data_IF_000844523521
#
_entry.id   IF_000844523521
#
_cell.length_a   1.000
_cell.length_b   1.000
_cell.length_c   1.000
_cell.angle_alpha   90.00
_cell.angle_beta   90.00
_cell.angle_gamma   90.00
#
_symmetry.space_group_name_H-M   'P 1'
#
loop_
_entity.id
_entity.type
_entity.pdbx_description
1 polymer ?
#
# COMPACT_ATOMS: atom_id res chain seq x y z
N UNK A 1 -20.98 -11.31 -0.65
CA UNK A 1 -19.72 -11.42 -1.48
C UNK A 1 -19.67 -12.85 -0.85
N UNK A 2 -20.75 -13.66 -0.04
CA UNK A 2 -20.30 -14.58 0.35
C UNK A 2 -20.24 -16.15 -0.32
N UNK A 3 -20.56 -16.01 -1.32
CA UNK A 3 -21.26 -17.27 -2.12
C UNK A 3 -20.11 -17.86 -3.03
N UNK A 4 -18.74 -17.68 -2.51
CA UNK A 4 -17.33 -18.55 -3.19
C UNK A 4 -16.56 -18.81 -2.13
N UNK A 5 -16.25 -20.09 -2.15
CA UNK A 5 -15.19 -20.69 -1.33
C UNK A 5 -13.72 -20.40 -1.94
N UNK A 6 -13.49 -18.77 -1.93
CA UNK A 6 -12.15 -18.39 -2.19
C UNK A 6 -11.02 -18.87 -1.60
N UNK A 7 -9.98 -19.35 -1.68
CA UNK A 7 -8.72 -19.01 -0.59
C UNK A 7 -8.15 -17.57 -0.30
N UNK A 8 -8.64 -16.84 -0.80
CA UNK A 8 -7.72 -15.14 -0.50
C UNK A 8 -9.34 -14.41 -1.56
N UNK A 9 -9.63 -13.03 -0.79
CA UNK A 9 -10.59 -12.09 -1.32
C UNK A 9 -10.28 -11.09 -0.70
N UNK A 10 -9.49 -9.94 -2.25
CA UNK A 10 -9.20 -9.15 -2.32
C UNK A 10 -9.58 -7.79 -2.75
N UNK A 11 -10.19 -7.10 -1.90
CA UNK A 11 -10.84 -5.96 -2.52
C UNK A 11 -10.02 -4.43 -2.62
N UNK A 12 -10.01 -3.78 -3.34
CA UNK A 12 -9.28 -2.52 -3.81
C UNK A 12 -10.01 -1.36 -4.30
N UNK A 13 -10.07 -0.50 -3.83
CA UNK A 13 -10.76 1.32 -3.66
C UNK A 13 -10.25 2.01 -4.04
N UNK A 14 -9.82 2.45 -5.59
CA UNK A 14 -9.54 3.85 -5.68
C UNK A 14 -10.56 4.82 -6.29
N UNK A 15 -11.33 5.58 -4.70
CA UNK A 15 -12.46 6.04 -4.48
C UNK A 15 -12.50 7.20 -3.89
N UNK A 16 -11.37 7.15 -2.38
CA UNK A 16 -10.74 8.30 -1.85
C UNK A 16 -10.21 9.78 -2.52
N UNK A 17 -11.26 10.62 -3.37
CA UNK A 17 -11.00 11.16 -4.32
C UNK A 17 -12.02 12.75 -4.34
N UNK A 18 -11.87 13.75 -4.72
CA UNK A 18 -12.63 14.77 -4.90
C UNK A 18 -13.75 14.59 -5.41
N UNK A 19 -14.91 14.85 -4.66
CA UNK A 19 -16.05 14.75 -5.22
C UNK A 19 -16.59 16.28 -5.79
N UNK A 20 -17.02 15.64 -7.62
CA UNK A 20 -17.21 16.66 -8.37
C UNK A 20 -18.96 17.38 -8.16
N UNK A 21 -19.55 16.50 -7.63
CA UNK A 21 -21.07 17.00 -7.29
C UNK A 21 -21.08 18.04 -6.89
N UNK A 22 -22.67 18.99 -6.73
CA UNK A 22 -22.66 19.88 -5.95
C UNK A 22 -23.00 19.53 -4.43
N UNK A 23 -22.53 20.30 -3.69
CA UNK A 23 -22.26 20.14 -2.09
C UNK A 23 -23.72 19.51 -1.68
N UNK A 24 -23.95 18.64 -0.76
CA UNK A 24 -25.54 18.19 -0.60
C UNK A 24 -25.86 19.04 0.83
N UNK A 25 -27.02 19.60 1.14
CA UNK A 25 -27.50 20.26 2.06
C UNK A 25 -26.44 19.40 3.61
N UNK A 26 -26.23 18.48 3.58
CA UNK A 26 -25.42 18.16 4.53
C UNK A 26 -24.59 17.37 4.20
N UNK A 27 -23.03 17.79 4.73
CA UNK A 27 -21.92 18.03 4.20
C UNK A 27 -21.44 16.41 3.70
N UNK A 28 -21.16 15.53 3.06
CA UNK A 28 -20.39 14.38 3.15
C UNK A 28 -19.02 13.99 4.28
N UNK A 29 -18.84 13.16 4.80
CA UNK A 29 -17.93 13.05 5.31
C UNK A 29 -16.82 12.74 4.17
N UNK A 30 -15.43 13.32 4.97
CA UNK A 30 -14.22 13.34 4.24
C UNK A 30 -14.38 11.61 3.82
N UNK A 31 -13.23 11.45 2.90
CA UNK A 31 -12.48 10.37 2.88
C UNK A 31 -13.41 8.90 2.62
N UNK A 32 -12.39 7.55 2.91
CA UNK A 32 -13.27 6.68 3.12
C UNK A 32 -12.93 6.01 4.58
N UNK A 33 -14.12 5.03 4.76
CA UNK A 33 -13.82 5.01 6.39
C UNK A 33 -12.71 3.43 6.97
N UNK A 34 -12.70 3.68 7.86
CA UNK A 34 -11.98 2.41 8.63
C UNK A 34 -12.72 0.92 8.44
N UNK A 35 -12.05 0.14 7.85
CA UNK A 35 -13.18 -1.19 7.56
C UNK A 35 -12.08 -2.33 8.48
N UNK A 36 -12.76 -3.63 8.96
CA UNK A 36 -11.76 -4.55 9.66
C UNK A 36 -12.70 -5.71 8.35
N UNK A 37 -11.73 -6.08 7.89
CA UNK A 37 -12.40 -7.40 6.42
C UNK A 37 -12.28 -8.36 7.52
N UNK A 38 -13.04 -9.41 6.81
CA UNK A 38 -13.80 -10.58 7.21
C UNK A 38 -12.39 -11.68 7.05
N UNK A 39 -12.42 -12.93 7.61
CA UNK A 39 -10.86 -13.60 7.59
C UNK A 39 -11.00 -13.85 5.86
N UNK A 40 -9.83 -14.16 5.94
CA UNK A 40 -9.05 -14.44 4.03
C UNK A 40 -9.67 -13.35 3.23
N UNK A 41 -9.75 -12.29 3.83
CA UNK A 41 -9.94 -10.95 3.05
C UNK A 41 -8.91 -10.07 3.49
N UNK A 42 -8.44 -9.00 2.55
CA UNK A 42 -8.01 -8.08 2.25
C UNK A 42 -8.46 -6.72 1.68
N UNK A 43 -8.38 -5.64 2.22
CA UNK A 43 -9.19 -4.40 1.77
C UNK A 43 -8.56 -3.44 1.73
N UNK A 44 -8.12 -2.81 0.23
CA UNK A 44 -7.05 -2.03 0.49
C UNK A 44 -7.77 -0.42 -0.19
N UNK A 45 -7.55 0.67 0.45
CA UNK A 45 -7.55 1.86 -0.15
C UNK A 45 -6.75 2.95 -1.03
N UNK A 46 -6.93 4.05 -1.39
CA UNK A 46 -5.97 5.02 -2.18
C UNK A 46 -5.23 5.70 -1.36
N UNK A 47 -6.35 6.11 -0.21
CA UNK A 47 -6.01 7.28 0.96
C UNK A 47 -6.20 6.62 2.17
N UNK A 48 -5.78 7.02 3.39
CA UNK A 48 -5.90 6.57 4.61
C UNK A 48 -7.48 6.91 4.88
N UNK A 49 -7.80 6.60 6.28
CA UNK A 49 -8.74 6.50 6.56
C UNK A 49 -9.54 8.33 6.80
N UNK A 50 -10.64 8.65 6.60
CA UNK A 50 -10.78 10.43 6.42
C UNK A 50 -10.21 11.02 5.26
N UNK A 51 -9.21 10.68 4.58
CA UNK A 51 -8.11 11.35 3.90
C UNK A 51 -8.82 11.58 2.75
N UNK A 52 -8.40 12.46 1.75
CA UNK A 52 -9.13 12.61 0.32
C UNK A 52 -7.50 12.94 -0.54
N UNK A 53 -7.62 11.49 -1.29
CA UNK A 53 -6.10 11.71 -2.16
C UNK A 53 -6.26 12.87 -3.18
N UNK A 54 -5.36 13.47 -3.40
CA UNK A 54 -5.38 15.38 -4.75
C UNK A 54 -5.59 14.68 -5.96
N UNK A 55 -6.08 15.25 -7.31
CA UNK A 55 -6.28 14.88 -8.27
C UNK A 55 -5.18 14.34 -8.89
N UNK A 56 -4.81 13.58 -10.06
CA UNK A 56 -3.76 13.24 -10.63
C UNK A 56 -3.55 13.90 -11.18
N UNK A 57 -2.47 13.30 -12.09
CA UNK A 57 -1.86 14.66 -13.20
C UNK A 57 -1.74 14.01 -14.53
N UNK A 58 -1.67 12.66 -14.06
CA UNK A 58 -1.32 11.66 -15.63
C UNK A 58 -3.15 10.94 -15.82
N UNK A 59 -2.65 10.27 -16.86
CA UNK A 59 -3.97 9.40 -17.17
C UNK A 59 -4.43 8.12 -16.45
N UNK A 60 -3.72 7.78 -15.67
CA UNK A 60 -3.85 7.07 -14.22
C UNK A 60 -3.60 7.81 -12.88
N UNK A 61 -4.38 7.47 -11.93
CA UNK A 61 -4.10 7.77 -10.20
C UNK A 61 -2.83 7.07 -10.01
N UNK A 62 -2.10 7.96 -9.14
CA UNK A 62 -0.97 7.44 -8.87
C UNK A 62 -0.72 6.24 -7.73
N UNK A 63 -1.99 5.84 -7.02
CA UNK A 63 -2.23 4.37 -6.68
C UNK A 63 -2.75 2.93 -7.95
N UNK A 64 -3.60 3.70 -8.66
CA UNK A 64 -3.84 2.14 -9.89
C UNK A 64 -2.34 2.14 -10.41
N UNK A 65 -1.79 3.38 -10.47
CA UNK A 65 -0.40 2.97 -11.62
C UNK A 65 0.49 2.10 -10.94
N UNK A 66 0.48 2.72 -9.38
CA UNK A 66 1.52 1.77 -8.37
C UNK A 66 1.17 0.52 -8.05
N UNK A 67 -0.02 0.22 -8.22
CA UNK A 67 -0.46 -1.25 -7.61
C UNK A 67 -0.64 -2.17 -9.01
N UNK A 68 -0.52 -1.62 -10.18
CA UNK A 68 -0.89 -2.31 -11.65
C UNK A 68 1.07 -2.63 -11.20
N UNK A 69 2.46 -1.72 -11.51
CA UNK A 69 3.38 -1.80 -11.18
C UNK A 69 4.06 -3.12 -10.42
N UNK A 70 3.54 -2.89 -8.84
CA UNK A 70 4.31 -3.99 -8.01
C UNK A 70 3.50 -5.65 -8.18
N UNK A 71 2.07 -5.24 -8.53
CA UNK A 71 1.68 -6.23 -9.12
C UNK A 71 2.13 -7.52 -10.18
N UNK A 72 2.45 -6.37 -11.18
CA UNK A 72 3.43 -6.92 -12.40
C UNK A 72 4.76 -7.43 -12.49
N UNK A 73 5.25 -6.85 -11.14
CA UNK A 73 6.62 -7.67 -10.88
C UNK A 73 7.17 -8.86 -10.67
N UNK A 74 5.89 -9.74 -9.95
CA UNK A 74 6.09 -11.19 -9.73
C UNK A 74 6.52 -11.35 -8.56
N UNK A 75 6.58 -12.60 -8.02
CA UNK A 75 7.37 -12.90 -6.68
C UNK A 75 7.02 -12.18 -5.59
N UNK A 76 6.50 -11.60 -5.55
CA UNK A 76 6.02 -10.22 -4.70
C UNK A 76 5.04 -11.18 -3.47
N UNK A 77 5.08 -11.12 -1.90
CA UNK A 77 3.63 -11.68 -1.31
C UNK A 77 2.95 -10.44 -1.31
N UNK A 78 1.63 -10.93 -0.70
CA UNK A 78 1.03 -10.07 -0.64
C UNK A 78 0.64 -8.93 0.02
N UNK A 79 1.76 -8.68 1.36
CA UNK A 79 2.16 -7.81 2.40
C UNK A 79 2.92 -6.85 1.06
N UNK A 80 4.42 -7.23 0.73
CA UNK A 80 5.06 -6.94 -0.35
C UNK A 80 4.95 -6.24 -1.33
N UNK A 81 3.80 -6.43 -2.05
CA UNK A 81 2.95 -5.94 -2.86
C UNK A 81 2.25 -4.23 -2.50
N UNK A 82 1.46 -4.45 -1.51
CA UNK A 82 0.58 -3.37 -1.04
C UNK A 82 2.04 -2.48 -0.06
N UNK A 83 2.98 -2.64 0.53
CA UNK A 83 3.77 -1.77 1.16
C UNK A 83 4.64 -1.20 0.41
N UNK A 84 5.14 -1.88 -0.80
CA UNK A 84 5.72 -1.40 -2.30
C UNK A 84 4.74 -0.70 -2.99
N UNK A 85 3.35 -0.52 -3.14
CA UNK A 85 2.18 0.31 -3.29
C UNK A 85 2.32 1.44 -2.80
N UNK A 86 2.36 1.70 -1.43
CA UNK A 86 1.75 2.52 -0.74
C UNK A 86 3.52 3.67 -0.75
N UNK A 87 4.99 2.79 -0.64
CA UNK A 87 5.81 3.43 -1.53
C UNK A 87 5.66 4.20 -2.34
N UNK A 88 5.77 3.71 -3.15
CA UNK A 88 5.56 4.15 -4.43
C UNK A 88 4.51 5.56 -4.93
N UNK A 89 3.29 4.93 -4.07
CA UNK A 89 2.50 6.30 -4.08
C UNK A 89 2.97 7.87 -3.59
N UNK A 90 3.62 7.26 -2.27
CA UNK A 90 4.43 8.56 -1.36
C UNK A 90 5.29 9.07 -1.81
N UNK A 91 6.43 8.33 -2.94
CA UNK A 91 7.37 9.10 -4.01
C UNK A 91 6.54 10.02 -4.81
N UNK A 92 5.83 9.27 -6.23
CA UNK A 92 5.24 10.08 -7.06
C UNK A 92 4.49 11.10 -6.44
N UNK A 93 3.57 11.18 -5.20
CA UNK A 93 2.70 12.59 -4.97
C UNK A 93 3.37 13.30 -3.47
N UNK A 94 4.47 13.02 -3.51
CA UNK A 94 5.51 13.72 -2.14
C UNK A 94 5.37 13.24 -0.90
N UNK A 95 4.34 12.70 -0.57
CA UNK A 95 3.64 12.11 0.51
C UNK A 95 1.67 12.75 0.58
N UNK A 96 1.42 13.36 -0.53
CA UNK A 96 0.24 14.26 -0.56
C UNK A 96 -0.71 12.81 -0.86
N UNK A 97 -0.30 11.88 -1.11
CA UNK A 97 -1.25 10.51 -0.70
C UNK A 97 -0.71 9.13 -0.40
N UNK A 98 -1.52 8.59 0.75
CA UNK A 98 -1.02 7.86 1.62
C UNK A 98 -2.12 6.54 1.74
N UNK A 99 -1.68 5.51 0.50
CA UNK A 99 -2.77 4.21 0.79
C UNK A 99 -2.75 3.70 1.89
N UNK A 100 -4.14 2.81 2.25
CA UNK A 100 -4.44 2.02 3.32
C UNK A 100 -4.40 0.54 3.01
N UNK A 101 -4.03 -0.11 3.76
CA UNK A 101 -5.09 -1.73 3.64
C UNK A 101 -5.07 -2.32 5.01
N UNK A 102 -6.05 -3.09 4.91
CA UNK A 102 -6.24 -4.55 6.08
C UNK A 102 -6.52 -5.40 5.65
N UNK A 103 -5.75 -6.45 6.46
CA UNK A 103 -5.29 -7.62 6.25
C UNK A 103 -6.01 -9.01 7.15
N UNK A 104 -6.49 -9.94 6.93
CA UNK A 104 -6.96 -11.25 7.61
C UNK A 104 -6.47 -12.69 7.11
N UNK A 105 -5.42 -12.26 5.79
CA UNK A 105 -4.92 -13.40 4.74
C UNK A 105 -4.12 -13.72 5.88
N UNK A 106 -4.53 -15.18 6.15
CA UNK A 106 -2.40 -16.09 6.49
C UNK A 106 -1.97 -16.83 5.95
N UNK A 107 -2.38 -17.46 4.44
CA UNK A 107 -2.37 -18.41 3.55
C UNK A 107 -1.28 -17.51 2.37
N UNK A 108 -0.20 -18.05 2.62
CA UNK A 108 0.87 -17.69 1.52
C UNK A 108 -0.06 -17.32 0.13
N UNK A 109 0.20 -15.82 -0.46
CA UNK A 109 -0.16 -15.78 -1.35
C UNK A 109 0.91 -14.78 -2.85
N UNK A 110 0.95 -14.81 -3.88
CA UNK A 110 1.47 -13.84 -4.82
C UNK A 110 0.55 -13.76 -6.00
N UNK A 111 0.78 -12.74 -6.45
CA UNK A 111 -0.18 -12.14 -7.64
C UNK A 111 0.37 -13.08 -8.97
N UNK A 112 1.46 -12.95 -8.98
CA UNK A 112 2.29 -13.57 -10.47
C UNK A 112 3.86 -14.20 -9.77
N UNK A 113 4.16 -15.59 -10.57
CA UNK A 113 5.63 -15.61 -10.34
C UNK A 113 6.21 -15.34 -10.77
N UNK A 114 7.66 -15.11 -9.99
CA UNK A 114 8.70 -13.99 -10.40
C UNK A 114 8.85 -14.83 -12.13
N UNK A 115 8.78 -13.73 -13.05
CA UNK A 115 9.47 -14.39 -14.42
C UNK A 115 11.10 -15.05 -14.31
N UNK A 116 11.14 -16.60 -15.07
CA UNK A 116 12.57 -17.13 -15.03
C UNK A 116 13.98 -15.92 -15.50
N UNK A 117 13.82 -15.05 -16.73
CA UNK A 117 14.51 -14.49 -16.83
C UNK A 117 13.95 -12.63 -16.19
N UNK A 118 13.64 -12.73 -15.08
CA UNK A 118 13.62 -11.42 -14.35
C UNK A 118 15.23 -11.06 -13.38
N UNK A 119 15.61 -9.80 -13.92
CA UNK A 119 16.93 -9.96 -12.99
C UNK A 119 16.68 -9.44 -11.58
N UNK A 120 18.43 -10.50 -11.32
CA UNK A 120 18.10 -10.53 -9.78
C UNK A 120 17.61 -9.41 -8.76
N UNK A 121 16.87 -9.35 -7.63
CA UNK A 121 16.27 -8.65 -6.83
C UNK A 121 17.32 -7.52 -5.94
N UNK A 122 17.52 -6.16 -6.42
CA UNK A 122 17.98 -5.52 -6.38
C UNK A 122 18.74 -5.41 -4.72
N UNK A 123 17.92 -5.75 -3.77
CA UNK A 123 18.51 -5.58 -2.34
C UNK A 123 18.14 -7.28 -2.12
N UNK A 124 19.14 -7.60 -1.53
CA UNK A 124 19.33 -8.81 -1.24
C UNK A 124 18.86 -9.32 0.19
N UNK A 125 18.09 -10.78 0.64
CA UNK A 125 17.58 -10.81 1.73
C UNK A 125 18.08 -10.31 3.09
N UNK A 126 19.87 -10.58 2.83
CA UNK A 126 20.73 -10.39 3.93
C UNK A 126 20.87 -8.91 3.81
N UNK A 127 20.97 -7.67 3.46
CA UNK A 127 20.52 -6.35 2.88
C UNK A 127 19.38 -5.95 3.69
N UNK A 128 17.99 -6.25 3.57
CA UNK A 128 17.03 -6.51 3.83
C UNK A 128 16.89 -6.84 5.37
N UNK A 129 17.21 -7.85 5.79
CA UNK A 129 17.74 -7.87 7.68
C UNK A 129 18.59 -7.55 8.36
N UNK A 130 19.58 -7.07 7.31
CA UNK A 130 20.68 -6.23 8.10
C UNK A 130 19.69 -4.56 8.18
N UNK A 131 19.10 -3.92 7.16
CA UNK A 131 18.48 -2.79 6.87
C UNK A 131 17.04 -2.82 7.99
N UNK A 132 16.61 -3.85 8.66
CA UNK A 132 15.78 -3.93 9.68
C UNK A 132 16.15 -3.89 11.25
N UNK A 133 17.33 -4.54 11.25
CA UNK A 133 17.91 -3.85 12.90
C UNK A 133 18.72 -2.74 12.76
N UNK A 134 18.87 -1.59 12.39
CA UNK A 134 19.68 -0.80 11.98
C UNK A 134 18.70 0.37 12.73
N UNK A 135 19.31 1.87 13.21
CA UNK A 135 18.67 2.56 13.85
C UNK A 135 17.98 3.28 12.05
N UNK A 136 16.35 3.95 12.28
CA UNK A 136 16.04 4.93 11.55
C UNK A 136 16.63 6.00 11.11
N UNK A 137 17.29 6.42 12.44
CA UNK A 137 18.40 7.90 11.94
C UNK A 137 19.42 7.84 11.26
N UNK A 138 19.72 6.44 10.92
CA UNK A 138 20.68 6.14 9.84
C UNK A 138 20.73 6.22 8.48
N UNK A 139 19.44 6.18 8.59
CA UNK A 139 18.80 6.21 6.97
C UNK A 139 18.82 7.35 6.26
N UNK A 140 19.01 7.73 4.73
CA UNK A 140 18.29 8.85 4.49
C UNK A 140 17.19 8.93 4.53
N UNK A 141 16.75 9.74 4.04
CA UNK A 141 14.63 9.74 4.27
C UNK A 141 13.82 8.88 3.44
N UNK A 142 14.58 8.71 2.35
CA UNK A 142 14.20 7.59 1.41
C UNK A 142 13.70 6.41 2.03
N UNK A 143 15.14 5.80 2.63
CA UNK A 143 15.40 4.50 3.23
C UNK A 143 14.89 4.53 4.29
N UNK A 144 14.80 5.79 5.50
CA UNK A 144 14.22 5.84 6.61
C UNK A 144 12.99 5.36 6.43
N UNK A 145 11.74 6.26 5.67
CA UNK A 145 10.47 5.28 5.09
C UNK A 145 10.45 4.05 5.27
N UNK A 146 11.13 3.60 3.90
CA UNK A 146 11.01 2.10 3.56
C UNK A 146 11.21 1.61 5.16
N UNK A 147 12.11 1.60 5.52
CA UNK A 147 12.46 0.65 6.95
C UNK A 147 11.04 1.00 8.27
N UNK A 148 10.86 2.27 8.17
CA UNK A 148 9.12 2.51 8.83
C UNK A 148 8.32 1.76 8.74
N UNK A 149 8.03 1.41 7.14
CA UNK A 149 6.77 0.66 6.55
C UNK A 149 7.07 -0.87 7.17
N UNK A 150 8.52 -1.01 6.48
CA UNK A 150 9.18 -2.94 7.07
C UNK A 150 8.71 -3.15 8.19
N UNK A 151 8.46 -2.25 8.92
CA UNK A 151 8.60 -2.62 10.59
C UNK A 151 6.92 -2.80 11.22
N UNK A 152 6.45 -1.64 10.27
CA UNK A 152 4.95 -1.62 10.70
C UNK A 152 4.48 -1.65 12.00
N UNK A 153 5.15 -0.65 13.08
CA UNK A 153 4.96 -0.77 14.34
C UNK A 153 5.22 0.67 14.64
N UNK A 154 4.37 1.07 15.62
CA UNK A 154 3.99 2.67 16.23
C UNK A 154 5.65 3.18 16.70
N UNK A 155 6.76 2.04 17.09
CA UNK A 155 7.78 2.82 17.31
C UNK A 155 8.33 3.28 16.07
N UNK A 156 8.87 2.27 15.47
CA UNK A 156 9.29 1.88 14.03
C UNK A 156 8.41 3.72 13.17
N UNK A 157 7.68 4.06 13.18
CA UNK A 157 6.91 5.33 12.89
C UNK A 157 7.94 6.34 13.87
N UNK A 158 7.62 6.29 15.29
CA UNK A 158 8.15 7.58 16.06
C UNK A 158 9.75 7.50 15.64
N UNK A 159 10.33 6.38 15.53
CA UNK A 159 11.26 6.72 15.47
C UNK A 159 12.08 7.39 13.56
N UNK A 160 10.82 7.35 12.94
CA UNK A 160 11.35 8.44 11.83
C UNK A 160 10.67 10.01 11.87
N UNK A 161 10.00 10.13 12.26
CA UNK A 161 9.98 11.75 12.75
C UNK A 161 11.01 12.17 13.24
#
# INVERSE_FOLDING_TARGET
>A
LAGLPTKVNIVVLDAARPNPFPKWKEPLAGGLALVDPDPNMLIAFNAAPGTVAPEGKGPYGAYAQALAEMIRQGGLSLDDVFDRTRLRVNEVTQGAEVPWNASKIVTPFVFFDRAADAPAPKVSEADSRSNRTRAIRDFNAHDAYVAALDRDTMRGYEDFL
#
